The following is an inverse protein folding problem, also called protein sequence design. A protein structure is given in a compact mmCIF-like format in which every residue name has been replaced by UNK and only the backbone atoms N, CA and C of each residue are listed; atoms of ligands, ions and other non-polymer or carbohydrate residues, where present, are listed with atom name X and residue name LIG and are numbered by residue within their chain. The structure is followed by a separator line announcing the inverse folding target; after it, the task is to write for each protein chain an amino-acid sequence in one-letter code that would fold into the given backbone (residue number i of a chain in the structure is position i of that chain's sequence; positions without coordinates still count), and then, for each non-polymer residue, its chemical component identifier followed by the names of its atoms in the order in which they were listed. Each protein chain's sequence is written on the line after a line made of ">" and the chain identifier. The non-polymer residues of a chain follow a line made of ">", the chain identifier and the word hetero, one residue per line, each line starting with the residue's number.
data_IF_555168953733
#
_entry.id   IF_555168953733
#
_cell.length_a   1.000
_cell.length_b   1.000
_cell.length_c   1.000
_cell.angle_alpha   90.00
_cell.angle_beta   90.00
_cell.angle_gamma   90.00
#
_symmetry.space_group_name_H-M   'P 1'
#
loop_
_entity.id
_entity.type
_entity.pdbx_description
1 polymer ?
#
# COMPACT_ATOMS: atom_id res chain seq x y z
N UNK A 1 6.88 -48.49 31.31
CA UNK A 1 6.62 -48.11 29.86
C UNK A 1 5.99 -46.47 29.81
N UNK A 2 5.58 -46.41 30.70
CA UNK A 2 4.88 -44.47 30.61
C UNK A 2 6.24 -43.76 30.43
N UNK A 3 7.23 -43.93 31.36
CA UNK A 3 8.31 -42.70 30.88
C UNK A 3 9.25 -42.24 29.53
N UNK A 4 9.02 -43.93 28.75
CA UNK A 4 9.42 -43.28 26.96
C UNK A 4 8.41 -42.70 25.98
N UNK A 5 7.32 -43.31 26.64
CA UNK A 5 6.16 -42.40 25.47
C UNK A 5 5.93 -40.51 25.72
N UNK A 6 6.26 -40.67 26.72
CA UNK A 6 6.43 -39.21 27.64
C UNK A 6 7.78 -38.70 26.48
N UNK A 7 8.79 -39.23 26.69
CA UNK A 7 10.23 -38.76 26.12
C UNK A 7 10.22 -38.76 24.19
N UNK A 8 9.62 -39.64 24.04
CA UNK A 8 9.12 -39.50 22.61
C UNK A 8 8.15 -38.26 22.23
N UNK A 9 7.22 -37.77 22.93
CA UNK A 9 6.26 -37.02 22.51
C UNK A 9 7.18 -35.93 22.84
N UNK A 10 7.33 -35.56 23.55
CA UNK A 10 8.65 -34.52 24.10
C UNK A 10 9.44 -34.11 22.94
N UNK A 11 9.93 -35.30 22.19
CA UNK A 11 10.74 -35.25 21.45
C UNK A 11 10.71 -34.72 19.65
N UNK A 12 9.09 -35.30 19.84
CA UNK A 12 8.44 -34.65 18.46
C UNK A 12 7.55 -33.21 18.49
N UNK A 13 7.56 -32.97 20.12
CA UNK A 13 7.12 -31.71 19.88
C UNK A 13 7.98 -30.51 19.78
N UNK A 14 9.21 -31.06 20.17
CA UNK A 14 10.32 -30.12 20.04
C UNK A 14 10.83 -29.96 18.96
N UNK A 15 10.91 -31.27 18.05
CA UNK A 15 10.62 -31.08 16.79
C UNK A 15 9.89 -30.42 15.51
N UNK A 16 8.87 -30.46 15.96
CA UNK A 16 7.51 -29.42 15.62
C UNK A 16 7.75 -28.19 16.06
N UNK A 17 8.42 -27.56 17.08
CA UNK A 17 8.50 -26.25 17.35
C UNK A 17 9.24 -25.83 16.99
N UNK A 18 10.94 -26.27 16.54
CA UNK A 18 12.17 -25.52 16.19
C UNK A 18 11.31 -24.60 14.52
N UNK A 19 11.09 -25.71 13.71
CA UNK A 19 10.72 -25.28 12.51
C UNK A 19 10.12 -23.97 12.40
N UNK A 20 8.77 -24.30 13.32
CA UNK A 20 7.70 -23.68 13.52
C UNK A 20 8.30 -21.97 13.80
N UNK A 21 8.65 -22.20 14.83
CA UNK A 21 9.62 -20.72 15.70
C UNK A 21 10.55 -20.22 14.22
N UNK A 22 11.21 -20.83 13.65
CA UNK A 22 12.03 -20.54 12.97
C UNK A 22 11.37 -19.62 11.64
N UNK A 23 10.21 -20.72 11.38
CA UNK A 23 9.57 -20.03 10.06
C UNK A 23 8.93 -18.73 10.62
N UNK A 24 8.40 -18.39 11.83
CA UNK A 24 7.63 -17.43 12.84
C UNK A 24 8.60 -15.97 12.96
N UNK A 25 10.39 -16.38 12.95
CA UNK A 25 11.28 -15.30 13.15
C UNK A 25 11.24 -14.55 11.73
N UNK A 26 11.40 -16.06 10.88
CA UNK A 26 11.99 -15.35 9.49
C UNK A 26 10.72 -14.28 8.63
N UNK A 27 9.33 -14.96 9.11
CA UNK A 27 8.12 -14.07 8.05
C UNK A 27 7.74 -13.03 9.39
N UNK A 28 8.21 -12.56 10.71
CA UNK A 28 8.18 -11.49 11.51
C UNK A 28 8.19 -10.17 11.08
N UNK A 29 9.42 -10.11 10.08
CA UNK A 29 9.52 -8.84 9.23
C UNK A 29 9.13 -8.57 8.12
N UNK A 30 8.44 -10.22 7.41
CA UNK A 30 7.85 -9.90 6.37
C UNK A 30 6.45 -9.44 6.34
N UNK A 31 5.54 -10.07 7.33
CA UNK A 31 4.33 -9.86 7.63
C UNK A 31 4.17 -8.76 8.01
N UNK A 32 4.41 -7.34 7.99
CA UNK A 32 3.62 -6.33 8.99
C UNK A 32 2.28 -6.13 9.28
N UNK A 33 1.96 -6.47 10.30
CA UNK A 33 0.69 -6.97 11.39
C UNK A 33 0.49 -5.45 11.85
N UNK A 34 1.62 -4.24 11.25
CA UNK A 34 0.32 -3.03 11.09
C UNK A 34 0.40 -2.42 10.05
N UNK A 35 -0.18 -1.75 10.13
CA UNK A 35 -1.31 -0.50 9.06
C UNK A 35 -0.11 0.11 8.54
N UNK A 36 0.26 -0.18 7.26
CA UNK A 36 1.11 0.27 6.58
C UNK A 36 1.23 1.99 6.08
N UNK A 37 -0.10 1.75 6.89
CA UNK A 37 -0.58 3.52 6.63
C UNK A 37 -0.86 3.97 7.60
N UNK A 38 -0.49 5.61 8.18
CA UNK A 38 -1.09 6.24 9.20
C UNK A 38 -2.35 6.53 9.38
N UNK A 39 -3.56 6.79 10.09
CA UNK A 39 -4.62 7.25 9.91
C UNK A 39 -4.34 8.97 9.72
N UNK A 40 -2.90 9.61 9.66
CA UNK A 40 -2.92 10.52 9.19
C UNK A 40 -2.54 10.72 7.79
N UNK A 41 -2.47 10.13 7.13
CA UNK A 41 -2.36 9.72 5.74
C UNK A 41 -3.61 8.85 4.58
N UNK A 42 -4.13 8.58 5.36
CA UNK A 42 -5.57 8.50 4.84
C UNK A 42 -7.13 9.25 4.50
N UNK A 43 -7.46 9.75 3.71
CA UNK A 43 -7.95 10.16 3.14
C UNK A 43 -9.30 9.90 2.57
N UNK A 44 -10.52 10.64 2.86
CA UNK A 44 -12.04 10.35 2.39
C UNK A 44 -11.97 10.82 1.24
N UNK A 45 -13.00 10.31 0.14
CA UNK A 45 -13.47 11.00 -1.52
C UNK A 45 -13.43 12.33 -1.07
N UNK A 46 -14.46 12.63 -0.04
CA UNK A 46 -14.99 13.39 0.07
C UNK A 46 -13.57 14.89 0.52
N UNK A 47 -13.04 14.38 1.19
CA UNK A 47 -11.63 15.37 1.94
C UNK A 47 -10.67 15.49 0.76
N UNK A 48 -10.69 14.47 -0.46
CA UNK A 48 -9.63 14.34 -1.52
C UNK A 48 -10.31 15.36 -2.89
N UNK A 49 -11.79 15.12 -2.81
CA UNK A 49 -11.86 15.74 -4.14
C UNK A 49 -12.13 17.81 -3.78
N UNK A 50 -12.15 18.02 -2.17
CA UNK A 50 -12.29 19.13 -1.81
C UNK A 50 -11.36 20.31 -1.85
N UNK A 51 -9.83 19.31 -2.17
CA UNK A 51 -8.49 19.99 -2.93
C UNK A 51 -8.74 20.43 -4.33
N UNK A 52 -9.93 19.96 -4.84
CA UNK A 52 -10.17 20.70 -6.45
C UNK A 52 -8.59 19.87 -7.53
N UNK A 53 -8.08 21.08 -8.35
CA UNK A 53 -7.09 20.86 -8.84
C UNK A 53 -5.64 20.78 -8.23
N UNK A 54 -5.81 20.58 -7.10
CA UNK A 54 -4.46 20.23 -6.18
C UNK A 54 -4.25 19.23 -5.91
N UNK A 55 -5.11 18.12 -5.93
CA UNK A 55 -5.26 16.54 -5.75
C UNK A 55 -4.86 16.00 -7.40
N UNK A 56 -4.04 15.34 -7.18
CA UNK A 56 -3.25 14.23 -8.43
C UNK A 56 -3.55 13.03 -7.91
N UNK A 57 -4.41 12.28 -8.39
CA UNK A 57 -4.69 10.74 -8.81
C UNK A 57 -3.93 9.78 -8.86
N UNK A 58 -3.68 8.74 -8.18
CA UNK A 58 -2.40 7.90 -8.49
C UNK A 58 -3.44 6.41 -8.27
N UNK A 59 -3.34 6.08 -9.70
CA UNK A 59 -4.14 4.29 -9.93
C UNK A 59 -2.59 3.29 -9.56
N UNK A 60 -3.08 2.22 -8.28
CA UNK A 60 -1.91 1.88 -8.25
C UNK A 60 -2.67 0.46 -8.31
N UNK A 61 -3.62 0.24 -9.22
CA UNK A 61 -4.06 -1.23 -9.49
C UNK A 61 -3.38 -1.56 -10.91
N UNK A 62 -3.47 -2.68 -11.28
CA UNK A 62 -3.04 -3.32 -12.52
C UNK A 62 -3.52 -2.24 -13.92
N UNK A 63 -2.74 -2.38 -14.82
CA UNK A 63 -3.18 -1.83 -15.91
C UNK A 63 -4.19 -2.16 -16.71
N UNK A 64 -4.52 -3.44 -16.49
CA UNK A 64 -6.21 -3.78 -17.54
C UNK A 64 -7.17 -3.27 -16.79
N UNK A 65 -6.69 -3.33 -15.16
CA UNK A 65 -8.29 -2.57 -14.55
C UNK A 65 -8.34 -0.70 -14.62
N UNK A 66 -6.89 -0.59 -14.79
CA UNK A 66 -6.62 1.22 -15.18
C UNK A 66 -7.76 1.19 -16.51
N UNK A 67 -7.43 0.45 -17.63
CA UNK A 67 -7.59 0.84 -19.10
C UNK A 67 -9.17 0.49 -18.77
N UNK A 68 -9.79 -0.07 -18.01
CA UNK A 68 -11.50 -0.33 -17.92
C UNK A 68 -11.95 0.50 -17.63
N UNK A 69 -11.56 1.11 -16.49
CA UNK A 69 -12.42 2.36 -15.70
C UNK A 69 -11.04 2.93 -14.68
N UNK A 70 -11.12 3.94 -14.75
CA UNK A 70 -10.40 4.69 -13.70
C UNK A 70 -10.75 6.27 -13.28
N UNK A 71 -10.55 6.68 -12.35
CA UNK A 71 -10.84 7.80 -11.53
C UNK A 71 -10.40 9.13 -13.13
N UNK A 72 -11.41 10.30 -13.47
CA UNK A 72 -10.92 10.91 -14.37
C UNK A 72 -9.39 11.66 -14.11
N UNK A 73 -8.91 12.12 -14.72
CA UNK A 73 -7.73 12.59 -14.85
C UNK A 73 -6.35 11.47 -13.91
N UNK A 74 -6.75 10.65 -13.18
CA UNK A 74 -5.64 9.22 -12.63
C UNK A 74 -4.59 9.17 -13.41
N UNK A 75 -3.52 9.03 -13.26
CA UNK A 75 -1.87 8.63 -13.47
C UNK A 75 -2.46 7.26 -12.77
N UNK A 76 -1.73 6.23 -14.00
CA UNK A 76 -1.11 4.79 -13.53
C UNK A 76 0.07 4.97 -13.11
N UNK A 77 0.08 4.16 -12.01
CA UNK A 77 1.67 4.04 -10.89
C UNK A 77 1.39 2.75 -10.41
N UNK A 78 2.00 1.70 -10.72
CA UNK A 78 1.40 0.44 -10.24
C UNK A 78 3.63 -0.15 -10.09
N UNK A 79 3.45 -1.37 -9.06
CA UNK A 79 5.03 -1.70 -9.18
C UNK A 79 5.46 -2.69 -10.17
N UNK A 80 4.48 -2.74 -10.93
CA UNK A 80 5.10 -3.68 -12.08
C UNK A 80 5.67 -3.04 -13.16
N UNK A 81 5.28 -1.80 -14.02
CA UNK A 81 6.48 -0.92 -14.04
C UNK A 81 7.06 0.28 -13.19
N UNK A 82 7.30 0.37 -12.37
CA UNK A 82 7.66 1.44 -11.43
C UNK A 82 8.53 2.43 -12.09
N UNK A 83 9.51 2.20 -12.73
CA UNK A 83 10.58 2.48 -12.98
C UNK A 83 10.06 3.46 -14.21
N UNK A 84 9.77 3.08 -15.08
CA UNK A 84 8.88 3.66 -16.26
C UNK A 84 7.72 4.98 -15.93
N UNK A 85 7.09 4.29 -15.63
CA UNK A 85 5.39 4.91 -14.63
C UNK A 85 5.64 6.22 -13.42
N UNK A 86 6.64 6.10 -12.63
CA UNK A 86 7.48 6.92 -11.90
C UNK A 86 7.77 7.94 -13.00
N UNK A 87 8.87 8.38 -13.74
CA UNK A 87 9.57 8.69 -14.45
C UNK A 87 8.42 9.88 -15.25
N UNK A 88 7.34 9.65 -15.86
CA UNK A 88 6.07 9.72 -15.94
C UNK A 88 5.67 10.63 -15.66
N UNK A 89 4.71 9.98 -14.34
CA UNK A 89 4.26 10.65 -12.81
C UNK A 89 5.33 12.11 -12.53
N UNK A 90 6.36 11.75 -12.47
CA UNK A 90 7.31 12.67 -11.96
C UNK A 90 7.28 13.94 -12.74
N UNK A 91 7.17 14.13 -14.35
CA UNK A 91 6.96 15.00 -15.31
C UNK A 91 5.83 16.08 -14.95
N UNK A 92 4.57 15.21 -14.16
CA UNK A 92 3.26 15.99 -13.99
C UNK A 92 3.01 16.41 -12.82
N UNK A 93 4.14 15.70 -12.02
CA UNK A 93 3.88 16.08 -10.62
C UNK A 93 4.68 17.83 -9.87
N UNK A 94 4.23 18.58 -8.94
CA UNK A 94 4.50 19.56 -8.80
C UNK A 94 4.39 19.40 -7.24
N UNK A 95 5.47 20.23 -6.34
CA UNK A 95 4.64 20.68 -5.06
C UNK A 95 3.73 21.35 -4.28
N UNK A 96 2.72 21.22 -4.78
CA UNK A 96 1.26 22.32 -4.41
C UNK A 96 0.27 21.41 -4.75
N UNK A 97 0.84 19.89 -5.61
CA UNK A 97 -0.01 19.16 -5.57
C UNK A 97 -0.07 18.12 -4.43
N UNK A 98 -1.25 17.28 -3.90
CA UNK A 98 -1.63 16.30 -3.32
C UNK A 98 -2.50 15.19 -3.80
N UNK A 99 -0.69 14.01 -3.71
CA UNK A 99 -1.15 12.75 -4.38
C UNK A 99 -1.99 12.12 -3.47
N UNK A 100 -2.94 11.46 -4.36
CA UNK A 100 -4.18 10.60 -3.48
C UNK A 100 -3.86 9.51 -4.39
N UNK A 101 -3.12 8.13 -3.66
CA UNK A 101 -3.28 7.09 -4.40
C UNK A 101 -4.74 6.02 -3.69
N UNK A 102 -5.28 5.35 -4.65
CA UNK A 102 -5.69 4.36 -4.77
C UNK A 102 -5.91 3.14 -5.14
N UNK A 103 -6.26 2.03 -4.74
CA UNK A 103 -5.86 0.61 -5.30
C UNK A 103 -7.69 0.24 -5.11
N UNK A 104 -7.87 -1.01 -5.75
CA UNK A 104 -9.21 -2.31 -5.40
C UNK A 104 -9.23 -2.55 -4.09
N UNK A 105 -10.65 -2.98 -3.17
CA UNK A 105 -10.42 -3.54 -2.00
C UNK A 105 -9.42 -4.84 -1.75
N UNK A 106 -9.48 -5.47 -2.86
CA UNK A 106 -8.93 -6.36 -2.80
C UNK A 106 -7.00 -6.50 -2.84
N UNK A 107 -6.64 -5.55 -3.17
CA UNK A 107 -5.25 -4.77 -3.37
C UNK A 107 -4.72 -3.87 -1.95
N UNK A 108 -5.92 -3.47 -1.27
CA UNK A 108 -5.46 -2.73 -0.44
C UNK A 108 -3.74 -2.39 -0.40
N UNK A 109 -3.10 -3.55 -0.28
CA UNK A 109 -1.37 -3.01 0.13
C UNK A 109 -0.74 -2.38 -1.24
N UNK A 110 -1.24 -2.39 -2.54
CA UNK A 110 -0.85 -1.94 -3.11
C UNK A 110 -0.89 -0.22 -3.31
N UNK A 111 -1.87 0.43 -2.88
CA UNK A 111 -2.05 1.83 -2.76
C UNK A 111 -0.90 2.17 -1.86
N UNK A 112 -1.03 1.45 -0.60
CA UNK A 112 0.13 1.71 0.96
C UNK A 112 1.70 1.54 0.02
N UNK A 113 1.68 0.44 -0.92
CA UNK A 113 3.29 0.17 -1.13
C UNK A 113 4.02 1.67 -2.19
N UNK A 114 2.85 1.96 -3.03
CA UNK A 114 2.79 2.97 -4.15
C UNK A 114 3.15 4.47 -3.11
N UNK A 115 2.63 4.44 -2.33
CA UNK A 115 1.96 5.89 -1.02
C UNK A 115 3.95 5.67 -0.68
N UNK A 116 4.11 4.82 0.22
CA UNK A 116 5.17 4.54 0.82
C UNK A 116 6.60 4.96 -0.35
N UNK A 117 6.42 4.17 -1.19
CA UNK A 117 7.64 4.42 -2.07
C UNK A 117 7.73 6.01 -2.84
N UNK A 118 6.50 6.68 -2.92
CA UNK A 118 6.74 7.74 -3.14
C UNK A 118 7.20 8.86 -2.15
N UNK A 119 6.75 8.40 -0.86
CA UNK A 119 7.31 9.51 0.37
C UNK A 119 8.99 8.52 0.55
N UNK A 120 9.61 8.02 0.73
CA UNK A 120 10.64 6.99 1.04
C UNK A 120 11.59 7.13 -0.40
N UNK A 121 11.47 6.77 -1.53
CA UNK A 121 12.18 6.83 -2.44
C UNK A 121 12.14 7.60 -3.31
N UNK A 122 11.23 8.17 -3.92
CA UNK A 122 11.15 9.73 -4.87
C UNK A 122 10.88 10.58 -4.10
N UNK A 123 10.69 10.54 -2.27
CA UNK A 123 10.95 11.64 -1.61
C UNK A 123 9.97 12.59 -1.89
N UNK A 124 8.64 12.90 -2.12
CA UNK A 124 7.85 13.62 -2.29
C UNK A 124 7.58 14.50 -1.34
N UNK A 125 7.32 15.91 -1.34
CA UNK A 125 6.84 16.89 -0.42
C UNK A 125 6.27 17.89 -0.60
N UNK A 126 5.41 18.37 0.25
CA UNK A 126 4.60 19.66 -0.39
C UNK A 126 6.06 21.30 -0.45
N UNK A 127 5.34 22.02 -0.95
CA UNK A 127 6.78 23.49 -0.86
C UNK A 127 7.13 23.61 1.00
N UNK A 128 6.72 23.13 1.74
CA UNK A 128 6.57 23.27 3.27
C UNK A 128 7.47 22.05 3.47
N UNK A 129 8.07 21.03 2.87
CA UNK A 129 8.43 19.70 2.77
C UNK A 129 7.67 18.56 4.42
N UNK A 130 6.57 18.99 3.85
CA UNK A 130 5.39 18.47 4.61
C UNK A 130 5.32 16.79 3.60
N UNK A 131 4.33 16.16 4.16
CA UNK A 131 3.58 14.57 3.48
C UNK A 131 2.69 15.54 2.88
N UNK A 132 2.93 14.71 1.17
CA UNK A 132 1.95 15.58 0.29
C UNK A 132 1.28 14.34 -0.53
N UNK A 133 1.33 12.87 -0.15
CA UNK A 133 0.87 11.54 -0.70
C UNK A 133 0.20 10.79 0.85
N UNK A 134 -0.83 10.39 0.12
CA UNK A 134 -2.36 10.09 0.72
C UNK A 134 -2.48 8.83 0.02
N UNK A 135 -3.41 8.16 1.37
CA UNK A 135 -4.68 6.83 0.45
C UNK A 135 -5.41 7.01 0.64
N UNK A 136 -5.88 6.46 -0.50
CA UNK A 136 -7.67 7.07 -0.53
C UNK A 136 -8.10 5.68 0.57
N UNK A 137 -9.36 6.29 1.24
CA UNK A 137 -10.19 5.29 2.14
C UNK A 137 -11.31 4.45 1.50
N UNK A 138 -11.00 3.15 1.38
CA UNK A 138 -11.99 2.70 0.93
C UNK A 138 -11.63 2.17 -0.95
N UNK A 139 -10.52 3.02 -1.47
CA UNK A 139 -10.31 2.96 -2.58
C UNK A 139 -11.04 2.99 -3.75
N UNK A 140 -11.07 1.91 -4.91
CA UNK A 140 -11.58 2.14 -6.22
C UNK A 140 -13.23 2.17 -5.99
N UNK A 141 -13.33 1.13 -5.17
CA UNK A 141 -14.91 0.92 -4.80
C UNK A 141 -15.72 2.12 -3.79
N UNK A 142 -15.09 2.87 -3.13
CA UNK A 142 -15.64 3.99 -2.49
C UNK A 142 -15.88 5.18 -3.59
N UNK A 143 -14.93 5.25 -3.87
CA UNK A 143 -15.00 6.57 -5.21
C UNK A 143 -16.04 6.08 -5.99
N UNK A 144 -16.67 5.06 -6.53
CA UNK A 144 -17.54 4.46 -7.57
C UNK A 144 -18.58 4.54 -6.32
N UNK A 145 -19.02 4.35 -5.71
CA UNK A 145 -20.60 4.77 -4.64
C UNK A 145 -20.87 6.26 -4.67
N UNK A 146 -19.69 7.01 -4.73
CA UNK A 146 -19.89 8.58 -4.89
C UNK A 146 -19.87 9.06 -6.28
N UNK A 147 -19.45 8.33 -6.91
CA UNK A 147 -19.59 8.69 -8.51
C UNK A 147 -21.48 9.77 -8.70
#
# INVERSE_FOLDING_TARGET
>A
MKAGAIRQALILIALALVPALGQAIYFRNQVSWRSRVSASEIVSVDQARSWGDNAMWVDARPAEEFEHDHIPGAILLNEDSWNELLSQFLGQWSPDKRVVVYCSAQSCNAAAEVARRLREEAQLKDNEGKNCVFVLEGGWEEWVKTR
#
